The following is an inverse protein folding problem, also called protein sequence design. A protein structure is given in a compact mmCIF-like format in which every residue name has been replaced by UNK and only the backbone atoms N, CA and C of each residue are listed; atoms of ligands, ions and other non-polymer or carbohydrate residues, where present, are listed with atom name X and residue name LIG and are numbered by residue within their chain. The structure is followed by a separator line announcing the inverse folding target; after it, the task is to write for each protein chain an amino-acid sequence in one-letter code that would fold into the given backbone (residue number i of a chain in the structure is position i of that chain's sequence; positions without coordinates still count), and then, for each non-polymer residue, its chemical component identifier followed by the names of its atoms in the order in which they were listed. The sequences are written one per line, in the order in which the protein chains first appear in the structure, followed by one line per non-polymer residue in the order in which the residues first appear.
data_IF_020698175216
#
_entry.id   IF_020698175216
#
_cell.length_a   1.000
_cell.length_b   1.000
_cell.length_c   1.000
_cell.angle_alpha   90.00
_cell.angle_beta   90.00
_cell.angle_gamma   90.00
#
_symmetry.space_group_name_H-M   'P 1'
#
loop_
_entity.id
_entity.type
_entity.pdbx_description
1 polymer ?
#
# COMPACT_ATOMS: atom_id res chain seq x y z
N UNK A 1 -3.99 -15.89 -12.58
CA UNK A 1 -5.27 -15.61 -12.62
C UNK A 1 -5.48 -14.55 -11.55
N UNK A 2 -6.01 -13.23 -12.05
CA UNK A 2 -6.39 -12.07 -11.19
C UNK A 2 -7.23 -12.39 -10.28
N UNK A 3 -7.21 -11.98 -8.70
CA UNK A 3 -7.13 -12.23 -7.75
C UNK A 3 -7.99 -11.24 -7.02
N UNK A 4 -9.10 -11.26 -6.25
CA UNK A 4 -9.92 -9.88 -5.98
C UNK A 4 -9.69 -10.36 -4.17
N UNK A 5 -9.02 -9.42 -3.68
CA UNK A 5 -8.75 -9.43 -2.00
C UNK A 5 -9.00 -8.53 -1.53
N UNK A 6 -9.61 -8.06 -0.31
CA UNK A 6 -10.16 -7.05 0.68
C UNK A 6 -10.56 -5.19 -0.46
N UNK A 7 -11.76 -6.26 -1.22
CA UNK A 7 -12.09 -5.17 -2.02
C UNK A 7 -11.26 -4.77 -3.73
N UNK A 8 -9.60 -5.25 -3.06
CA UNK A 8 -8.85 -5.12 -4.42
C UNK A 8 -8.54 -5.96 -5.55
N UNK A 9 -8.00 -6.14 -6.68
CA UNK A 9 -7.79 -6.73 -7.80
C UNK A 9 -6.22 -6.92 -7.72
N UNK A 10 -5.42 -7.86 -7.39
CA UNK A 10 -4.36 -8.38 -7.50
C UNK A 10 -4.17 -9.41 -9.36
N UNK A 11 -3.35 -8.83 -10.13
CA UNK A 11 -3.00 -9.17 -11.17
C UNK A 11 -1.77 -9.27 -11.78
N UNK A 12 -1.57 -10.28 -12.04
CA UNK A 12 0.12 -9.89 -12.87
C UNK A 12 0.69 -8.55 -13.90
N UNK A 13 2.09 -8.75 -13.97
CA UNK A 13 2.05 -7.47 -14.88
C UNK A 13 1.32 -7.95 -16.55
N UNK A 14 1.77 -9.17 -17.04
CA UNK A 14 0.70 -9.38 -18.29
C UNK A 14 -0.24 -9.67 -18.18
N UNK A 15 -0.71 -9.75 -16.99
CA UNK A 15 -2.41 -9.42 -17.24
C UNK A 15 -2.98 -8.15 -17.36
N UNK A 16 -2.36 -7.75 -16.41
CA UNK A 16 -2.52 -5.85 -15.88
C UNK A 16 -2.12 -5.34 -17.34
N UNK A 17 -1.53 -5.93 -18.27
CA UNK A 17 -0.47 -5.17 -19.33
C UNK A 17 0.12 -4.36 -19.46
N UNK A 18 1.15 -4.37 -18.22
CA UNK A 18 2.02 -3.39 -17.86
C UNK A 18 3.36 -3.82 -17.95
N UNK A 19 4.29 -3.30 -18.67
CA UNK A 19 5.74 -3.32 -18.65
C UNK A 19 6.49 -3.05 -17.32
N UNK A 20 7.56 -4.31 -16.60
CA UNK A 20 8.22 -3.98 -15.53
C UNK A 20 9.35 -2.69 -16.00
N UNK A 21 9.37 -1.63 -15.07
CA UNK A 21 10.20 -0.25 -14.67
C UNK A 21 11.29 -0.73 -15.53
N UNK A 22 12.21 -0.03 -16.25
CA UNK A 22 13.21 -0.14 -16.15
C UNK A 22 14.59 0.09 -15.17
N UNK A 23 15.95 0.00 -15.24
CA UNK A 23 17.06 0.00 -14.54
C UNK A 23 17.21 1.85 -14.24
N UNK A 24 16.89 2.74 -14.93
CA UNK A 24 16.95 4.02 -14.85
C UNK A 24 15.47 4.37 -14.64
N UNK A 25 14.40 3.75 -14.05
CA UNK A 25 13.03 4.25 -13.86
C UNK A 25 13.55 3.76 -12.22
N UNK A 26 13.82 2.35 -11.58
CA UNK A 26 14.33 2.04 -10.68
C UNK A 26 14.78 2.96 -9.75
N UNK A 27 16.36 3.39 -10.44
CA UNK A 27 17.18 4.23 -10.17
C UNK A 27 16.36 5.80 -9.53
N UNK A 28 15.57 6.60 -10.48
CA UNK A 28 15.40 7.51 -10.34
C UNK A 28 14.17 7.56 -8.55
N UNK A 29 13.07 6.64 -8.99
CA UNK A 29 12.26 6.20 -7.81
C UNK A 29 13.49 6.12 -6.37
N UNK A 30 13.83 5.13 -6.38
CA UNK A 30 15.08 4.95 -5.54
C UNK A 30 15.31 6.29 -4.98
N UNK A 31 15.28 7.42 -5.76
CA UNK A 31 16.03 8.81 -5.09
C UNK A 31 15.20 9.28 -4.54
N UNK A 32 13.53 9.29 -4.37
CA UNK A 32 12.57 9.78 -4.84
C UNK A 32 12.12 9.56 -2.95
N UNK A 33 12.25 8.24 -2.98
CA UNK A 33 12.45 7.28 -1.94
C UNK A 33 13.03 7.60 -0.74
N UNK A 34 14.51 7.72 -0.91
CA UNK A 34 15.85 8.41 0.46
C UNK A 34 15.24 9.94 0.23
N UNK A 35 15.09 10.63 -0.67
CA UNK A 35 14.64 11.59 -0.29
C UNK A 35 13.56 11.96 0.65
N UNK A 36 12.94 11.32 0.32
CA UNK A 36 11.04 11.07 1.34
C UNK A 36 11.68 10.68 2.83
N UNK A 37 12.08 9.34 2.70
CA UNK A 37 12.78 8.91 4.02
C UNK A 37 13.64 9.93 4.96
N UNK A 38 14.85 11.13 4.42
CA UNK A 38 15.12 11.63 4.92
C UNK A 38 14.24 13.17 5.34
N UNK A 39 13.39 13.28 5.00
CA UNK A 39 12.59 14.13 5.20
C UNK A 39 11.83 13.83 6.60
N UNK A 40 10.72 12.47 6.45
CA UNK A 40 10.19 11.75 7.16
C UNK A 40 10.87 11.12 8.78
N UNK A 41 12.58 11.23 8.48
CA UNK A 41 13.57 10.87 9.65
C UNK A 41 13.69 12.33 10.72
N UNK A 42 13.94 13.32 9.66
CA UNK A 42 14.45 14.88 10.28
C UNK A 42 12.71 14.99 11.05
N UNK A 43 11.77 14.50 11.28
CA UNK A 43 10.85 15.00 12.04
C UNK A 43 10.96 14.79 13.64
N UNK A 44 11.27 15.59 14.86
CA UNK A 44 11.47 15.52 16.13
C UNK A 44 10.22 14.51 16.15
N UNK A 45 10.66 13.74 17.61
CA UNK A 45 9.76 12.84 18.24
C UNK A 45 8.29 13.57 18.44
N UNK A 46 8.40 14.88 19.07
CA UNK A 46 7.07 15.58 19.94
C UNK A 46 6.38 15.64 18.50
N UNK A 47 7.03 15.86 17.23
CA UNK A 47 5.90 16.50 15.69
C UNK A 47 5.70 15.34 15.17
N UNK A 48 5.71 14.10 15.81
CA UNK A 48 4.99 12.38 15.08
C UNK A 48 4.00 12.20 15.65
N UNK A 49 3.24 12.01 14.13
CA UNK A 49 1.53 12.03 14.71
C UNK A 49 1.63 10.43 15.61
N UNK A 50 0.99 9.99 16.43
CA UNK A 50 1.37 8.72 17.51
C UNK A 50 -0.06 8.32 17.15
N UNK A 51 -0.92 9.11 17.12
CA UNK A 51 -2.59 8.50 16.77
C UNK A 51 -2.87 9.13 15.18
N UNK A 52 -3.10 7.25 14.45
CA UNK A 52 -3.46 7.88 12.78
C UNK A 52 -4.68 7.24 12.83
N UNK A 53 -5.24 7.89 11.89
CA UNK A 53 -6.86 7.63 12.07
C UNK A 53 -6.82 6.00 11.02
N UNK A 54 -8.41 5.73 11.76
CA UNK A 54 -8.33 4.39 10.81
C UNK A 54 -8.33 4.20 9.34
N UNK A 55 -8.49 5.60 8.87
CA UNK A 55 -8.48 5.55 7.47
C UNK A 55 -7.19 5.33 6.51
N UNK A 56 -6.31 4.82 7.34
CA UNK A 56 -4.89 4.70 6.94
C UNK A 56 -4.15 3.38 7.16
N UNK A 57 -4.70 2.41 7.84
CA UNK A 57 -4.57 1.43 8.10
C UNK A 57 -5.87 0.00 7.71
N UNK A 58 -6.87 1.10 8.46
CA UNK A 58 -8.26 -0.33 7.90
C UNK A 58 -8.81 -0.63 6.50
N UNK A 59 -7.80 -1.10 5.89
CA UNK A 59 -7.73 -1.97 4.78
C UNK A 59 -8.77 -2.96 4.74
N UNK A 60 -9.97 -3.03 5.50
CA UNK A 60 -10.90 -4.07 5.30
C UNK A 60 -12.08 -3.40 5.29
N UNK A 61 -12.37 -2.89 6.11
CA UNK A 61 -14.06 -2.18 6.49
C UNK A 61 -14.21 -2.21 5.32
N UNK A 62 -15.74 -2.46 5.22
CA UNK A 62 -16.53 -2.70 3.30
C UNK A 62 -16.18 -3.72 2.67
N UNK A 63 -15.28 -4.21 2.96
CA UNK A 63 -14.55 -5.58 1.94
C UNK A 63 -14.99 -7.03 2.68
N UNK A 64 -14.79 -7.85 1.77
CA UNK A 64 -15.47 -9.25 1.97
C UNK A 64 -15.06 -9.75 3.62
N UNK A 65 -13.85 -9.13 4.13
CA UNK A 65 -12.93 -9.51 5.57
C UNK A 65 -13.54 -8.29 6.79
N UNK A 66 -14.84 -7.55 6.47
CA UNK A 66 -15.22 -6.69 7.81
C UNK A 66 -16.05 -7.61 8.69
N UNK A 67 -16.61 -8.56 8.42
CA UNK A 67 -16.96 -9.35 8.79
C UNK A 67 -16.44 -11.13 8.72
N UNK A 68 -15.64 -11.35 9.35
CA UNK A 68 -15.36 -13.12 8.87
C UNK A 68 -16.02 -14.18 9.71
N UNK A 69 -17.09 -14.07 10.38
CA UNK A 69 -17.93 -14.38 10.65
C UNK A 69 -19.00 -15.01 10.58
N UNK A 70 -19.34 -14.17 9.76
CA UNK A 70 -20.52 -14.08 9.05
C UNK A 70 -20.32 -15.38 7.24
N UNK A 71 -19.56 -16.20 7.28
CA UNK A 71 -19.20 -16.57 6.15
C UNK A 71 -19.38 -18.35 6.60
N UNK A 72 -19.70 -18.51 8.05
CA UNK A 72 -19.92 -19.53 8.67
C UNK A 72 -21.53 -20.09 9.15
N UNK A 73 -22.60 -19.51 8.49
CA UNK A 73 -23.83 -19.53 9.05
C UNK A 73 -24.25 -20.06 7.55
#
# INVERSE_FOLDING_TARGET
MSERIAGKIFSTPEEAGVTPPTEEELIHARKLFDDFQRKVDAVPPEDRLTEISPKFWDDISGTEYENPNRNNA
#
